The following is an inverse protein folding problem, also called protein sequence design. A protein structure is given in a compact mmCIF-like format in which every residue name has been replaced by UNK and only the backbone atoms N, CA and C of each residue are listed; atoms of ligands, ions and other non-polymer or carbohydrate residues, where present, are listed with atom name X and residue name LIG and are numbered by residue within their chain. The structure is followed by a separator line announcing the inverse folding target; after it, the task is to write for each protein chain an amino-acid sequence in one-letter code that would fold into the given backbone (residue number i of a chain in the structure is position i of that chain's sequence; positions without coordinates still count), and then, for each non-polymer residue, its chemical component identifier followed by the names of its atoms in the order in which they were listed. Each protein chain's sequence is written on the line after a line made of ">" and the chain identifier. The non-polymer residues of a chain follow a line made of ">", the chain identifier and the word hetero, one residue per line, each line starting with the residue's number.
data_IF_278469804083
#
_entry.id   IF_278469804083
#
_cell.length_a   1.000
_cell.length_b   1.000
_cell.length_c   1.000
_cell.angle_alpha   90.00
_cell.angle_beta   90.00
_cell.angle_gamma   90.00
#
_symmetry.space_group_name_H-M   'P 1'
#
loop_
_entity.id
_entity.type
_entity.pdbx_description
1 polymer ?
#
# COMPACT_ATOMS: atom_id res chain seq x y z
N UNK A 1 -2.25 -2.21 -8.82
CA UNK A 1 -1.81 -3.51 -7.89
C UNK A 1 -2.49 -3.48 -6.71
N UNK A 2 -2.72 -4.73 -6.29
CA UNK A 2 -2.94 -4.92 -4.81
C UNK A 2 -2.31 -5.87 -3.97
N UNK A 3 -2.50 -5.75 -2.77
CA UNK A 3 -1.31 -6.50 -2.24
C UNK A 3 -1.81 -6.93 -0.58
N UNK A 4 -1.86 -7.75 -0.36
CA UNK A 4 -1.91 -7.92 1.28
C UNK A 4 -0.58 -9.05 1.62
N UNK A 5 -0.46 -8.01 2.64
CA UNK A 5 0.85 -8.27 4.14
C UNK A 5 0.38 -8.94 5.32
N UNK A 6 0.92 -9.64 6.26
CA UNK A 6 0.51 -10.12 7.40
C UNK A 6 1.66 -9.87 7.91
N UNK A 7 1.72 -8.61 8.92
CA UNK A 7 3.07 -7.63 10.17
C UNK A 7 2.31 -8.83 11.24
N UNK A 8 3.64 -8.96 11.75
CA UNK A 8 4.01 -9.85 13.18
C UNK A 8 5.26 -9.18 14.08
N UNK A 9 5.54 -9.42 14.93
CA UNK A 9 6.58 -9.20 15.90
C UNK A 9 6.60 -9.75 17.00
N UNK A 10 6.94 -10.11 18.11
CA UNK A 10 6.82 -10.91 19.35
C UNK A 10 7.06 -9.45 20.47
N UNK A 11 6.97 -8.46 20.35
CA UNK A 11 7.45 -6.96 20.94
C UNK A 11 5.60 -6.56 19.79
N UNK A 12 5.32 -5.63 20.74
CA UNK A 12 4.36 -4.49 20.32
C UNK A 12 5.03 -2.99 19.62
N UNK A 13 4.55 -3.15 18.33
CA UNK A 13 5.33 -2.30 17.26
C UNK A 13 4.24 -1.01 17.17
N UNK A 14 4.62 -0.17 16.84
CA UNK A 14 4.07 1.30 16.08
C UNK A 14 3.38 1.23 14.77
N UNK A 15 2.57 0.43 14.40
CA UNK A 15 1.50 0.15 13.17
C UNK A 15 1.66 1.42 12.18
N UNK A 16 0.97 2.83 12.63
CA UNK A 16 1.56 4.18 12.31
C UNK A 16 2.81 3.98 11.69
N UNK A 17 3.74 3.99 12.45
CA UNK A 17 4.93 4.19 11.75
C UNK A 17 5.44 3.49 10.60
N UNK A 18 5.04 2.16 10.97
CA UNK A 18 5.07 1.14 9.37
C UNK A 18 4.73 1.41 8.48
N UNK A 19 3.70 1.88 8.57
CA UNK A 19 3.00 2.22 7.17
C UNK A 19 3.37 3.66 6.55
N UNK A 20 3.99 4.72 7.44
CA UNK A 20 4.39 6.02 7.01
C UNK A 20 5.58 5.56 6.36
N UNK A 21 6.45 4.92 6.88
CA UNK A 21 7.71 4.50 6.24
C UNK A 21 8.02 3.58 5.32
N UNK A 22 6.45 2.84 4.72
CA UNK A 22 6.68 1.82 3.18
C UNK A 22 5.83 2.46 3.11
N UNK A 23 4.91 3.75 2.78
CA UNK A 23 4.60 4.22 2.18
C UNK A 23 5.57 5.69 0.98
N UNK A 24 6.13 5.76 2.11
CA UNK A 24 7.66 7.00 1.64
C UNK A 24 8.79 6.43 1.22
N UNK A 25 8.64 4.89 1.45
CA UNK A 25 9.68 4.12 0.84
C UNK A 25 9.37 3.43 -0.77
N UNK A 26 7.84 3.09 -0.46
CA UNK A 26 7.33 2.85 -2.07
C UNK A 26 7.26 3.96 -3.26
N UNK A 27 6.68 5.40 -2.59
CA UNK A 27 6.97 6.79 -3.04
C UNK A 27 8.12 7.00 -4.01
N UNK A 28 9.45 6.81 -3.11
CA UNK A 28 10.91 7.05 -3.49
C UNK A 28 11.42 5.96 -4.07
N UNK A 29 11.35 4.83 -4.11
CA UNK A 29 10.97 3.91 -5.33
C UNK A 29 10.78 3.91 -6.35
N UNK A 30 9.46 4.16 -6.63
CA UNK A 30 8.64 4.57 -8.17
C UNK A 30 9.08 5.71 -8.55
N UNK A 31 9.28 7.31 -7.52
CA UNK A 31 10.11 8.18 -8.46
C UNK A 31 11.28 7.70 -8.72
N UNK A 32 12.27 7.00 -7.92
CA UNK A 32 13.39 6.69 -8.69
C UNK A 32 13.48 5.67 -10.10
N UNK A 33 12.75 5.08 -10.74
CA UNK A 33 11.96 4.68 -11.32
C UNK A 33 11.53 5.54 -12.57
N UNK A 34 10.97 6.78 -12.25
CA UNK A 34 10.18 7.29 -13.21
C UNK A 34 9.18 7.67 -13.53
N UNK A 35 8.31 6.87 -12.51
CA UNK A 35 7.15 6.43 -12.39
C UNK A 35 6.64 7.24 -11.51
N UNK A 36 5.17 7.49 -12.10
CA UNK A 36 3.62 8.74 -10.73
C UNK A 36 2.93 7.53 -9.95
N UNK A 37 3.08 7.76 -8.62
CA UNK A 37 1.67 7.26 -7.93
C UNK A 37 0.18 8.39 -7.87
N UNK A 38 -0.31 7.79 -8.71
CA UNK A 38 -1.39 8.39 -8.79
C UNK A 38 -2.59 8.11 -7.50
N UNK A 39 -2.25 7.05 -7.05
CA UNK A 39 -2.99 6.83 -5.65
C UNK A 39 -2.55 5.35 -4.75
N UNK A 40 -2.19 5.57 -3.74
CA UNK A 40 -1.93 4.66 -2.71
C UNK A 40 -2.57 4.49 -1.44
N UNK A 41 -3.21 3.78 -1.32
CA UNK A 41 -3.48 3.25 0.06
C UNK A 41 -3.51 2.56 0.76
N UNK A 42 -3.14 2.38 2.02
CA UNK A 42 -2.76 1.16 2.70
C UNK A 42 -3.73 1.21 3.83
N UNK A 43 -4.38 0.16 4.62
CA UNK A 43 -5.35 -0.21 5.60
C UNK A 43 -4.62 -1.09 6.33
N UNK A 44 -4.20 -0.91 7.87
CA UNK A 44 -4.05 -2.11 8.57
C UNK A 44 -5.23 -2.30 9.49
N UNK A 45 -5.63 -3.49 9.51
CA UNK A 45 -6.18 -4.07 10.90
C UNK A 45 -5.61 -4.89 11.63
N UNK A 46 -5.59 -4.87 12.96
CA UNK A 46 -4.75 -5.41 14.07
C UNK A 46 -5.45 -6.71 14.39
N UNK A 47 -5.13 -7.69 14.49
CA UNK A 47 -5.88 -9.01 15.15
C UNK A 47 -6.28 -9.25 16.46
N UNK A 48 -6.21 -8.46 17.10
CA UNK A 48 -6.76 -8.13 18.46
C UNK A 48 -7.46 -6.87 18.68
N UNK A 49 -7.88 -6.20 17.88
CA UNK A 49 -8.55 -5.10 17.95
C UNK A 49 -9.75 -4.92 17.45
N UNK A 50 -10.76 -4.21 18.68
CA UNK A 50 -12.40 -4.12 18.17
C UNK A 50 -12.35 -2.99 16.94
N UNK A 51 -12.41 -3.44 15.56
CA UNK A 51 -12.93 -2.72 14.94
C UNK A 51 -11.60 -1.61 14.63
N UNK A 52 -10.62 -1.29 15.33
CA UNK A 52 -9.61 -0.44 15.45
C UNK A 52 -9.03 -0.34 13.91
N UNK A 53 -8.71 0.54 13.04
CA UNK A 53 -7.75 0.53 11.83
C UNK A 53 -6.62 1.69 11.73
N UNK A 54 -5.32 1.75 11.11
CA UNK A 54 -4.54 2.45 10.97
C UNK A 54 -4.57 2.50 9.41
N UNK A 55 -5.14 3.63 8.48
CA UNK A 55 -4.90 4.32 7.40
C UNK A 55 -4.20 5.55 6.91
N UNK A 56 -3.64 5.08 5.60
CA UNK A 56 -2.45 5.83 5.15
C UNK A 56 -2.99 6.21 3.63
N UNK A 57 -3.26 7.37 3.34
CA UNK A 57 -3.13 7.64 1.79
C UNK A 57 -2.09 8.42 1.61
N UNK A 58 -1.97 7.92 0.22
CA UNK A 58 -0.90 9.12 -0.48
C UNK A 58 -1.04 9.30 -1.99
N UNK A 59 -1.63 10.65 -3.02
CA UNK A 59 -2.32 11.46 -4.07
C UNK A 59 -1.53 11.80 -4.17
N UNK A 60 -0.60 11.68 -5.77
CA UNK A 60 0.17 12.68 -5.66
C UNK A 60 1.87 12.18 -5.68
N UNK A 61 2.62 12.61 -6.41
CA UNK A 61 4.24 12.25 -6.62
C UNK A 61 4.18 13.47 -5.82
N UNK A 62 3.60 14.87 -5.42
CA UNK A 62 4.44 16.09 -5.11
C UNK A 62 3.69 16.47 -3.59
N UNK A 63 3.31 14.89 -3.36
CA UNK A 63 2.50 15.07 -1.48
C UNK A 63 3.28 13.98 -0.68
N UNK A 64 3.63 14.31 0.41
CA UNK A 64 3.66 13.55 1.51
C UNK A 64 2.25 12.49 1.88
N UNK A 65 3.13 11.39 2.40
CA UNK A 65 1.91 10.44 2.59
C UNK A 65 1.24 10.93 3.95
N UNK A 66 -0.05 11.07 3.91
CA UNK A 66 -0.83 11.49 4.92
C UNK A 66 -1.64 10.96 5.42
N UNK A 67 -1.74 9.88 7.55
CA UNK A 67 -2.32 9.31 8.21
C UNK A 67 -3.78 9.97 8.01
N UNK A 68 -4.92 9.19 7.47
CA UNK A 68 -6.52 9.56 7.84
C UNK A 68 -6.80 8.57 8.72
N UNK A 69 -6.59 7.48 9.07
CA UNK A 69 -7.20 7.34 10.44
C UNK A 69 -5.17 6.25 11.48
N UNK A 70 -5.50 6.55 12.33
CA UNK A 70 -4.08 6.29 12.91
C UNK A 70 -4.65 5.10 14.76
N UNK A 71 -3.84 4.07 15.27
CA UNK A 71 -3.77 3.70 15.85
C UNK A 71 -3.61 4.33 17.48
N UNK A 72 -4.20 4.15 18.43
CA UNK A 72 -4.14 5.29 19.56
C UNK A 72 -2.43 4.31 20.31
N UNK A 73 -2.62 2.58 20.48
CA UNK A 73 -1.46 1.64 20.88
C UNK A 73 -1.03 0.92 19.80
N UNK A 74 0.24 0.37 20.69
CA UNK A 74 0.99 -0.57 19.59
C UNK A 74 0.73 -1.85 19.30
N UNK A 75 0.79 -3.00 18.13
CA UNK A 75 -0.01 -3.60 18.22
C UNK A 75 1.10 -4.34 18.11
N UNK A 76 0.75 -6.11 18.76
CA UNK A 76 1.66 -7.25 18.45
C UNK A 76 1.68 -8.05 16.84
N UNK A 77 0.58 -7.93 16.21
CA UNK A 77 0.46 -8.22 14.97
C UNK A 77 -1.26 -8.22 14.09
N UNK A 78 -0.99 -8.17 12.49
CA UNK A 78 -2.13 -7.72 11.66
C UNK A 78 -2.16 -7.77 10.16
N UNK A 79 -3.23 -7.45 9.28
CA UNK A 79 -3.41 -7.82 8.16
C UNK A 79 -2.99 -6.11 7.67
N UNK A 80 -2.37 -6.15 6.67
CA UNK A 80 -1.71 -4.98 5.53
C UNK A 80 -2.47 -5.09 4.84
N UNK A 81 -3.71 -4.34 4.19
CA UNK A 81 -3.79 -4.31 2.42
C UNK A 81 -3.47 -3.13 2.05
N UNK A 82 -2.76 -3.25 0.77
CA UNK A 82 -1.63 -2.22 0.08
C UNK A 82 -2.81 -2.10 -1.18
N UNK A 83 -3.47 -0.97 -1.82
CA UNK A 83 -3.85 -0.31 -2.94
C UNK A 83 -2.65 0.18 -3.26
N UNK A 84 -2.24 -0.22 -4.67
CA UNK A 84 -1.54 0.93 -5.18
C UNK A 84 -2.03 0.84 -7.10
N UNK A 85 -2.06 2.22 -7.32
CA UNK A 85 -2.22 2.81 -8.56
C UNK A 85 -1.23 3.48 -9.14
N UNK A 86 0.08 3.28 -9.99
CA UNK A 86 1.07 4.56 -10.18
C UNK A 86 1.10 4.24 -11.79
N UNK A 87 1.63 4.98 -12.40
CA UNK A 87 2.09 5.01 -14.23
C UNK A 87 3.46 4.62 -14.17
N UNK A 88 3.19 2.67 -13.96
CA UNK A 88 4.38 1.81 -14.13
C UNK A 88 4.17 0.40 -14.59
N UNK A 89 4.70 -0.10 -14.88
CA UNK A 89 4.14 -1.76 -15.41
C UNK A 89 4.43 -2.71 -13.81
N UNK A 90 3.49 -3.67 -14.68
CA UNK A 90 3.43 -4.34 -12.77
C UNK A 90 4.79 -5.01 -12.64
N UNK A 91 5.55 -4.89 -13.36
CA UNK A 91 7.11 -5.86 -12.52
C UNK A 91 7.59 -4.67 -11.63
N UNK A 92 7.88 -3.20 -12.16
CA UNK A 92 8.25 -1.84 -11.40
C UNK A 92 7.29 -1.40 -10.00
N UNK A 93 5.94 -1.84 -10.41
CA UNK A 93 4.91 -1.67 -9.34
C UNK A 93 5.23 -3.31 -7.78
N UNK A 94 5.43 -4.25 -8.50
CA UNK A 94 5.98 -5.56 -7.60
C UNK A 94 7.36 -5.32 -6.87
N UNK A 95 8.70 -4.97 -7.73
CA UNK A 95 9.83 -4.56 -7.22
C UNK A 95 9.82 -3.59 -6.19
N UNK A 96 9.22 -2.29 -6.38
CA UNK A 96 8.93 -1.38 -5.39
C UNK A 96 8.65 -1.61 -4.11
N UNK A 97 7.02 -2.61 -4.03
CA UNK A 97 6.73 -3.33 -3.19
C UNK A 97 7.56 -4.16 -2.74
N UNK A 98 8.10 -5.11 -2.84
CA UNK A 98 8.73 -6.21 -2.40
C UNK A 98 10.04 -5.31 -2.18
N UNK A 99 10.51 -4.53 -2.73
CA UNK A 99 11.71 -4.25 -1.68
C UNK A 99 11.34 -2.97 -0.72
N UNK A 100 10.99 -2.30 -1.43
CA UNK A 100 10.28 -1.54 0.28
C UNK A 100 9.83 -2.15 1.71
N UNK A 101 9.70 -3.54 1.57
CA UNK A 101 8.83 -4.38 2.53
C UNK A 101 9.82 -5.08 3.07
N UNK A 102 11.35 -5.19 2.17
CA UNK A 102 12.23 -6.06 3.19
C UNK A 102 13.21 -5.11 2.98
N UNK A 103 13.24 -3.78 3.10
CA UNK A 103 13.40 -2.76 4.25
C UNK A 103 13.03 -2.71 5.17
N UNK A 104 11.77 -2.75 5.33
CA UNK A 104 11.03 -2.77 7.11
C UNK A 104 12.00 -3.22 7.71
N UNK A 105 12.83 -4.75 7.93
CA UNK A 105 13.39 -5.44 8.73
C UNK A 105 14.96 -4.02 9.45
N UNK A 106 15.24 -3.22 8.73
CA UNK A 106 15.87 -2.32 8.79
C UNK A 106 15.96 -1.30 10.00
N UNK A 107 14.43 -1.13 9.74
CA UNK A 107 14.10 0.09 10.41
C UNK A 107 13.31 -0.47 11.85
N UNK A 108 12.42 -1.64 11.68
CA UNK A 108 11.85 -2.23 12.48
C UNK A 108 12.32 -3.75 13.07
N UNK A 109 12.88 -3.44 13.80
CA UNK A 109 13.76 -4.91 14.80
C UNK A 109 12.79 -5.74 14.66
N UNK A 110 12.63 -7.06 14.44
CA UNK A 110 11.84 -7.96 15.02
C UNK A 110 10.37 -7.76 14.25
N UNK A 111 10.63 -6.85 13.47
CA UNK A 111 9.01 -6.86 12.73
C UNK A 111 8.83 -7.96 11.47
N UNK A 112 8.27 -9.09 11.70
CA UNK A 112 8.43 -9.80 10.36
C UNK A 112 7.05 -9.27 9.82
N UNK A 113 7.48 -9.06 8.35
CA UNK A 113 6.44 -8.84 6.99
C UNK A 113 6.09 -9.75 6.23
N UNK A 114 4.97 -10.62 5.87
CA UNK A 114 5.17 -11.79 5.30
C UNK A 114 4.19 -11.06 4.03
N UNK A 115 4.54 -10.99 2.70
CA UNK A 115 3.90 -10.90 1.72
C UNK A 115 2.80 -12.26 1.35
N UNK A 116 1.46 -12.22 1.51
CA UNK A 116 0.79 -13.36 1.38
C UNK A 116 -0.20 -13.17 0.22
N UNK A 117 -0.20 -12.03 -0.82
CA UNK A 117 -1.12 -11.95 -2.02
C UNK A 117 -0.65 -10.89 -2.61
N UNK A 118 -0.42 -10.93 -3.68
CA UNK A 118 0.10 -9.75 -4.82
C UNK A 118 -0.44 -9.97 -6.69
N UNK A 119 -1.33 -8.92 -6.88
CA UNK A 119 -1.93 -9.02 -7.96
C UNK A 119 -1.82 -7.93 -8.57
N UNK A 120 -2.01 -8.23 -9.55
CA UNK A 120 -2.16 -6.79 -10.96
C UNK A 120 -3.26 -7.07 -11.49
N UNK A 121 -4.49 -5.57 -11.60
CA UNK A 121 -5.44 -5.34 -12.45
C UNK A 121 -4.60 -4.55 -13.48
N UNK A 122 -4.56 -5.30 -14.64
CA UNK A 122 -5.38 -4.99 -15.98
C UNK A 122 -6.48 -4.86 -16.49
N UNK A 123 -7.47 -3.65 -15.71
CA UNK A 123 -8.29 -3.14 -16.67
C UNK A 123 -8.26 -4.03 -18.23
N UNK A 124 -8.78 -4.48 -19.21
CA UNK A 124 -8.76 -4.57 -20.53
C UNK A 124 -9.23 -3.38 -20.95
N UNK A 125 -8.86 -2.90 -22.28
CA UNK A 125 -9.78 -1.81 -22.75
C UNK A 125 -11.14 -2.31 -22.41
N UNK A 126 -12.20 -1.09 -22.11
CA UNK A 126 -13.18 -0.84 -22.48
C UNK A 126 -13.43 -0.82 -23.82
N UNK A 127 -14.50 -1.77 -24.51
CA UNK A 127 -14.83 -1.09 -26.08
C UNK A 127 -15.89 -0.64 -25.57
N UNK A 128 -16.10 0.74 -25.88
CA UNK A 128 -17.47 1.55 -25.21
C UNK A 128 -18.58 0.61 -26.53
N UNK A 129 -19.78 -0.18 -26.02
CA UNK A 129 -20.89 -0.83 -26.64
C UNK A 129 -21.86 0.08 -27.02
N UNK A 130 -21.99 1.44 -26.78
CA UNK A 130 -22.88 2.24 -26.82
C UNK A 130 -22.37 3.47 -27.30
N UNK A 131 -22.68 3.89 -28.67
CA UNK A 131 -22.90 5.40 -29.48
C UNK A 131 -24.48 5.07 -28.97
N UNK A 132 -25.03 6.07 -28.19
CA UNK A 132 -26.29 6.41 -28.40
C UNK A 132 -26.18 7.35 -29.77
N UNK A 133 -27.42 6.80 -30.72
CA UNK A 133 -26.98 7.25 -31.88
C UNK A 133 -28.84 7.92 -32.06
N UNK A 134 -28.80 8.88 -31.33
CA UNK A 134 -30.14 9.71 -31.46
C UNK A 134 -30.96 9.96 -32.91
N UNK A 135 -32.41 9.30 -32.58
CA UNK A 135 -32.97 9.34 -34.21
C UNK A 135 -33.45 11.24 -34.32
N UNK A 136 -33.17 12.09 -35.61
CA UNK A 136 -34.01 12.63 -35.92
C UNK A 136 -35.60 12.56 -35.69
#
# INVERSE_FOLDING_TARGET
>A
MNCTLRLEDRKAFDANAVLERLAGAIQERLRSADAEVAHLKMTFSPDGGLGDIAVINLVRNDYVPEVSQALEHPVESGQLIINLRAEASPEILRDAVESAVAGLAEHFRGLNAKLEHLEHFRPGKPQPTHRITAPM
#
